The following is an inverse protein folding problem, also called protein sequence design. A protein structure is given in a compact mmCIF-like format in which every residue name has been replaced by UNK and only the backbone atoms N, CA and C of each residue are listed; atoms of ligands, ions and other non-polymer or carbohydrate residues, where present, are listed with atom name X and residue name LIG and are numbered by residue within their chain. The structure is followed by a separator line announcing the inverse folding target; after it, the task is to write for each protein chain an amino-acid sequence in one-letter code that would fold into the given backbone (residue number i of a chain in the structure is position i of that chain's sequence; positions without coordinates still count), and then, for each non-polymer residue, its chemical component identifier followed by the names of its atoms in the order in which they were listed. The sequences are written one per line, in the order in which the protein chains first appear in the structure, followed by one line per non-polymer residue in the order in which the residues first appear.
data_IF_740576809684
#
_entry.id   IF_740576809684
#
_cell.length_a   1.000
_cell.length_b   1.000
_cell.length_c   1.000
_cell.angle_alpha   90.00
_cell.angle_beta   90.00
_cell.angle_gamma   90.00
#
_symmetry.space_group_name_H-M   'P 1'
#
loop_
_entity.id
_entity.type
_entity.pdbx_description
1 polymer ?
#
# COMPACT_ATOMS: atom_id res chain seq x y z
N UNK A 1 1.20 -2.40 9.40
CA UNK A 1 1.35 -1.49 9.23
C UNK A 1 0.76 -1.52 7.72
N UNK A 2 0.75 -0.29 6.79
CA UNK A 2 -0.56 -0.73 5.40
C UNK A 2 1.09 -0.45 4.18
N UNK A 3 1.05 -0.86 3.45
CA UNK A 3 2.03 -0.22 2.40
C UNK A 3 1.41 -0.85 0.59
N UNK A 4 1.73 0.18 0.28
CA UNK A 4 1.24 -0.41 -1.80
C UNK A 4 2.31 -0.97 -2.16
N UNK A 5 3.53 -1.28 -1.19
CA UNK A 5 4.53 -2.18 -1.97
C UNK A 5 4.68 -3.18 -1.12
N UNK A 6 5.22 -4.18 -1.75
CA UNK A 6 5.37 -5.71 -1.25
C UNK A 6 6.32 -5.11 -0.46
N UNK A 7 7.01 -6.65 0.46
CA UNK A 7 7.86 -6.46 1.63
C UNK A 7 9.17 -6.32 0.79
N UNK A 8 9.32 -6.97 -0.82
CA UNK A 8 10.19 -7.59 -1.13
C UNK A 8 11.62 -5.69 -1.87
N UNK A 9 10.39 -5.04 -2.10
CA UNK A 9 10.45 -3.52 -2.65
C UNK A 9 11.02 -2.69 -1.97
N UNK A 10 10.91 -2.75 -0.26
CA UNK A 10 11.93 -2.17 0.80
C UNK A 10 12.85 -2.25 0.59
N UNK A 11 13.71 -3.29 -0.02
CA UNK A 11 15.01 -3.30 0.07
C UNK A 11 15.90 -2.11 -0.84
N UNK A 12 14.96 -1.79 -2.05
CA UNK A 12 15.30 -1.49 -3.20
C UNK A 12 14.88 0.08 -2.74
N UNK A 13 13.65 0.37 -2.05
CA UNK A 13 13.44 1.82 -1.04
C UNK A 13 14.35 2.60 -0.01
N UNK A 14 14.67 1.84 0.60
CA UNK A 14 15.22 2.15 1.53
C UNK A 14 17.26 2.57 1.40
N UNK A 15 17.94 2.02 0.31
CA UNK A 15 18.87 2.73 -0.08
C UNK A 15 20.23 1.61 0.48
N UNK A 16 19.60 1.20 1.34
CA UNK A 16 20.68 0.23 2.26
C UNK A 16 19.47 -1.05 2.55
N UNK A 17 20.31 -2.33 1.90
CA UNK A 17 19.45 -3.18 1.32
C UNK A 17 19.89 -3.96 3.02
N UNK A 18 20.90 -4.01 3.91
CA UNK A 18 20.68 -4.57 5.14
C UNK A 18 20.17 -4.45 6.12
N UNK A 19 19.70 -2.80 6.18
CA UNK A 19 19.13 -1.96 7.41
C UNK A 19 17.72 -2.61 6.56
N UNK A 20 17.25 -2.57 5.57
CA UNK A 20 15.97 -2.92 5.25
C UNK A 20 15.75 -4.55 5.41
N UNK A 21 16.45 -5.47 5.46
CA UNK A 21 16.26 -6.53 5.49
C UNK A 21 16.54 -7.14 7.18
N UNK A 22 16.95 -6.33 7.74
CA UNK A 22 17.02 -6.47 9.45
C UNK A 22 15.77 -5.58 9.86
N UNK A 23 14.78 -4.64 9.42
CA UNK A 23 13.87 -3.87 9.96
C UNK A 23 12.34 -4.93 9.16
N UNK A 24 12.31 -5.67 7.84
CA UNK A 24 11.49 -6.71 7.56
C UNK A 24 11.68 -7.70 8.62
N UNK A 25 12.53 -7.90 8.77
CA UNK A 25 13.20 -9.43 9.82
C UNK A 25 12.16 -8.99 11.28
N UNK A 26 12.01 -7.69 11.99
CA UNK A 26 11.75 -7.48 13.30
C UNK A 26 10.43 -7.14 12.81
N UNK A 27 9.96 -6.71 11.20
CA UNK A 27 8.19 -6.36 11.18
C UNK A 27 7.42 -8.02 10.90
N UNK A 28 8.10 -8.55 10.35
CA UNK A 28 7.35 -10.11 10.21
C UNK A 28 7.34 -10.80 11.06
N UNK A 29 8.53 -10.95 11.87
CA UNK A 29 8.38 -12.40 12.98
C UNK A 29 7.53 -12.00 13.60
N UNK A 30 6.36 -11.22 14.07
CA UNK A 30 4.99 -11.54 14.44
C UNK A 30 4.02 -10.44 13.63
N UNK A 31 3.87 -11.13 12.75
CA UNK A 31 3.12 -10.49 11.99
C UNK A 31 1.63 -11.39 11.37
N UNK A 32 0.87 -10.72 10.89
CA UNK A 32 -0.03 -11.39 9.72
C UNK A 32 -0.36 -10.72 8.32
N UNK A 33 -0.27 -10.75 7.53
CA UNK A 33 -0.01 -10.33 6.16
C UNK A 33 -1.22 -10.69 5.49
N UNK A 34 -1.68 -9.42 5.56
CA UNK A 34 -3.37 -9.34 4.84
C UNK A 34 -2.75 -8.62 3.77
N UNK A 35 -3.26 -9.11 2.54
CA UNK A 35 -2.91 -8.58 0.79
C UNK A 35 -4.33 -8.21 0.70
N UNK A 36 -4.41 -6.39 0.33
CA UNK A 36 -5.57 -5.74 -0.01
C UNK A 36 -5.49 -5.49 -1.48
N UNK A 37 -6.83 -6.31 -2.21
CA UNK A 37 -6.66 -5.98 -3.72
C UNK A 37 -8.25 -5.72 -3.81
N UNK A 38 -8.31 -5.03 -5.10
CA UNK A 38 -9.94 -4.35 -5.81
C UNK A 38 -9.30 -2.99 -6.13
N UNK A 39 -10.83 -3.06 -7.04
CA UNK A 39 -10.59 -1.70 -6.93
C UNK A 39 -10.67 -0.36 -6.13
N UNK A 40 -10.12 0.83 -6.24
CA UNK A 40 -9.68 1.99 -5.15
C UNK A 40 -11.73 2.45 -5.02
N UNK A 41 -11.46 2.64 -3.35
CA UNK A 41 -12.69 3.04 -2.94
C UNK A 41 -12.99 4.53 -3.29
N UNK A 42 -11.84 5.24 -3.34
CA UNK A 42 -11.94 6.32 -4.06
C UNK A 42 -12.27 6.79 -5.14
N UNK A 43 -12.14 5.97 -6.32
CA UNK A 43 -12.62 5.67 -7.99
C UNK A 43 -14.06 5.14 -7.92
N UNK A 44 -14.69 4.72 -7.24
CA UNK A 44 -15.61 3.93 -7.18
C UNK A 44 -16.73 4.77 -6.27
N UNK A 45 -16.11 5.78 -5.85
CA UNK A 45 -17.24 6.70 -5.07
C UNK A 45 -16.95 7.86 -5.51
N UNK A 46 -16.09 8.10 -6.52
CA UNK A 46 -15.79 9.17 -7.38
C UNK A 46 -16.85 9.81 -7.94
N UNK A 47 -17.61 11.35 -6.91
CA UNK A 47 -18.53 11.76 -7.64
C UNK A 47 -18.28 13.07 -8.39
N UNK A 48 -18.12 12.41 -9.87
CA UNK A 48 -17.84 13.89 -10.97
C UNK A 48 -18.06 15.14 -10.75
N UNK A 49 -17.54 16.02 -10.58
CA UNK A 49 -17.82 17.40 -10.76
C UNK A 49 -19.01 18.07 -12.22
N UNK A 50 -19.00 17.04 -13.03
CA UNK A 50 -19.45 17.21 -14.13
C UNK A 50 -21.05 16.29 -14.33
N UNK A 51 -21.32 15.28 -13.19
CA UNK A 51 -22.44 14.42 -12.87
C UNK A 51 -23.68 15.26 -11.97
N UNK A 52 -23.61 16.66 -11.96
CA UNK A 52 -24.75 17.30 -11.34
C UNK A 52 -24.60 18.49 -12.56
N UNK A 53 -25.77 18.87 -12.97
CA UNK A 53 -26.81 19.70 -13.45
C UNK A 53 -27.29 19.44 -14.85
N UNK A 54 -28.55 18.55 -14.38
CA UNK A 54 -30.08 18.64 -15.60
C UNK A 54 -30.84 18.43 -13.88
N UNK A 55 -31.09 19.78 -13.78
CA UNK A 55 -32.35 20.03 -13.01
C UNK A 55 -33.62 19.37 -13.83
#
# INVERSE_FOLDING_TARGET
ITTNKAPAEWAKMLDDEVIATALLDRILYRCEIIRLSGESYRMKNRKSFFEKQID
#
